data_IF_408917811463
#
_entry.id   IF_408917811463
#
_cell.length_a   1.000
_cell.length_b   1.000
_cell.length_c   1.000
_cell.angle_alpha   90.00
_cell.angle_beta   90.00
_cell.angle_gamma   90.00
#
_symmetry.space_group_name_H-M   'P 1'
#
loop_
_entity.id
_entity.type
_entity.pdbx_description
1 polymer ?
#
# COMPACT_ATOMS: atom_id res chain seq x y z
N UNK A 1 -20.87 -2.63 -3.35
CA UNK A 1 -20.46 -1.70 -2.44
C UNK A 1 -19.52 -1.30 -2.20
N UNK A 2 -18.11 -1.57 -2.22
CA UNK A 2 -17.14 -0.77 -2.46
C UNK A 2 -16.94 0.31 -3.18
N UNK A 3 -17.72 0.24 -4.76
CA UNK A 3 -18.24 0.78 -6.09
C UNK A 3 -19.08 1.95 -5.76
N UNK A 4 -19.98 1.32 -4.72
CA UNK A 4 -21.06 2.04 -4.85
C UNK A 4 -20.77 3.03 -3.61
N UNK A 5 -20.26 2.78 -2.31
CA UNK A 5 -19.24 4.16 -1.86
C UNK A 5 -18.84 5.18 -2.43
N UNK A 6 -17.93 4.87 -3.70
CA UNK A 6 -17.01 5.43 -4.40
C UNK A 6 -17.57 6.01 -5.96
N UNK A 7 -18.74 6.00 -6.17
CA UNK A 7 -20.23 6.30 -6.95
C UNK A 7 -20.46 7.48 -5.44
N UNK A 8 -20.63 7.26 -4.73
CA UNK A 8 -21.67 8.29 -4.02
C UNK A 8 -20.53 9.75 -3.45
N UNK A 9 -19.86 9.10 -3.07
CA UNK A 9 -18.62 10.09 -2.43
C UNK A 9 -17.90 11.00 -4.21
N UNK A 10 -18.01 10.08 -5.15
CA UNK A 10 -17.61 10.94 -6.09
C UNK A 10 -18.72 11.96 -7.08
N UNK A 11 -20.19 11.47 -6.50
CA UNK A 11 -21.21 12.66 -6.92
C UNK A 11 -21.38 13.70 -5.35
N UNK A 12 -21.37 13.72 -4.42
CA UNK A 12 -21.09 14.65 -2.98
C UNK A 12 -19.59 15.47 -3.66
N UNK A 13 -18.34 15.00 -4.04
CA UNK A 13 -17.36 15.93 -4.51
C UNK A 13 -17.64 16.90 -5.67
N UNK A 14 -18.20 15.75 -6.61
CA UNK A 14 -18.82 16.82 -7.81
C UNK A 14 -20.13 17.90 -7.45
N UNK A 15 -20.71 17.47 -6.81
CA UNK A 15 -21.46 19.10 -6.14
C UNK A 15 -20.91 19.80 -5.61
N UNK A 16 -19.77 19.53 -4.46
CA UNK A 16 -19.32 20.62 -4.20
C UNK A 16 -18.47 21.38 -5.32
N UNK A 17 -17.54 20.72 -6.11
CA UNK A 17 -16.92 21.33 -7.18
C UNK A 17 -17.56 22.08 -7.90
N UNK A 18 -18.98 21.69 -8.65
CA UNK A 18 -19.31 22.60 -9.00
C UNK A 18 -20.31 23.64 -8.34
N UNK A 19 -20.94 23.96 -6.89
CA UNK A 19 -21.08 25.15 -6.11
C UNK A 19 -19.96 25.92 -5.83
N UNK A 20 -18.83 25.40 -5.90
CA UNK A 20 -17.21 26.19 -5.75
C UNK A 20 -16.94 26.51 -6.93
N UNK A 21 -17.71 26.13 -8.20
CA UNK A 21 -17.33 27.06 -9.25
C UNK A 21 -18.45 28.03 -9.53
N UNK A 22 -18.98 27.42 -9.47
CA UNK A 22 -20.33 28.56 -9.56
C UNK A 22 -19.97 29.93 -8.44
N UNK A 23 -19.68 29.40 -7.13
CA UNK A 23 -19.13 30.99 -6.23
C UNK A 23 -17.85 31.85 -6.78
N UNK A 24 -17.12 30.98 -7.23
CA UNK A 24 -15.87 31.67 -8.02
C UNK A 24 -16.55 32.53 -9.35
N UNK A 25 -17.15 31.79 -10.34
CA UNK A 25 -18.09 32.42 -11.29
C UNK A 25 -18.41 33.91 -11.19
N UNK A 26 -19.11 33.73 -9.91
CA UNK A 26 -19.92 35.31 -9.25
C UNK A 26 -19.21 35.81 -8.57
N UNK A 27 -18.14 35.79 -7.64
CA UNK A 27 -17.05 36.42 -7.41
C UNK A 27 -16.21 37.22 -8.44
N UNK A 28 -15.98 36.11 -9.57
CA UNK A 28 -14.76 36.87 -10.93
C UNK A 28 -15.74 37.98 -11.06
N UNK A 29 -16.91 38.03 -11.26
CA UNK A 29 -18.11 38.70 -11.95
C UNK A 29 -18.03 40.26 -11.39
N UNK A 30 -17.42 39.98 -10.18
CA UNK A 30 -18.03 41.76 -9.13
C UNK A 30 -16.36 41.56 -8.51
N UNK A 31 -15.66 41.07 -8.48
CA UNK A 31 -13.64 41.24 -8.58
C UNK A 31 -12.59 41.17 -9.48
N UNK A 32 -12.82 41.54 -10.43
CA UNK A 32 -12.04 41.45 -11.65
C UNK A 32 -10.24 41.50 -11.25
N UNK A 33 -10.38 41.97 -10.64
CA UNK A 33 -8.50 42.81 -10.54
C UNK A 33 -8.09 41.53 -9.80
N UNK A 34 -8.50 41.03 -9.02
CA UNK A 34 -8.15 39.95 -7.85
C UNK A 34 -8.82 38.57 -8.62
N UNK A 35 -9.00 37.85 -9.57
CA UNK A 35 -9.35 37.18 -9.91
C UNK A 35 -8.94 35.81 -10.23
N UNK A 36 -7.35 35.68 -10.84
CA UNK A 36 -6.90 35.02 -11.09
C UNK A 36 -5.86 35.02 -10.08
N UNK A 37 -5.60 35.59 -8.70
CA UNK A 37 -5.04 34.63 -8.06
C UNK A 37 -6.27 34.11 -7.10
N UNK A 38 -7.29 34.19 -7.38
CA UNK A 38 -7.91 33.36 -6.42
C UNK A 38 -8.78 32.69 -6.79
N UNK A 39 -8.48 32.61 -8.60
CA UNK A 39 -8.98 31.06 -9.23
C UNK A 39 -7.72 29.92 -9.06
N UNK A 40 -6.58 30.71 -9.10
CA UNK A 40 -5.41 29.22 -9.04
C UNK A 40 -5.20 28.81 -7.30
N UNK A 41 -5.49 29.86 -6.57
CA UNK A 41 -6.08 29.30 -5.23
C UNK A 41 -6.89 28.20 -4.71
N UNK A 42 -7.98 28.11 -5.22
CA UNK A 42 -9.10 27.29 -5.53
C UNK A 42 -9.01 26.00 -6.00
N UNK A 43 -8.65 26.43 -7.63
CA UNK A 43 -7.92 25.20 -8.17
C UNK A 43 -6.70 23.75 -8.25
N UNK A 44 -6.16 24.86 -7.84
CA UNK A 44 -5.03 23.82 -7.14
C UNK A 44 -5.80 22.83 -6.09
N UNK A 45 -6.41 23.68 -4.48
CA UNK A 45 -6.21 22.45 -3.82
C UNK A 45 -7.61 21.06 -4.49
N UNK A 46 -8.28 21.78 -5.44
CA UNK A 46 -9.64 20.79 -5.84
C UNK A 46 -8.64 20.21 -6.74
N UNK A 47 -7.54 20.20 -7.78
CA UNK A 47 -7.29 19.18 -8.67
C UNK A 47 -6.25 18.48 -7.20
N UNK A 48 -5.14 19.16 -6.56
CA UNK A 48 -4.28 17.94 -5.31
C UNK A 48 -5.47 16.92 -5.07
N UNK A 49 -6.67 17.11 -4.22
CA UNK A 49 -7.48 16.70 -3.20
C UNK A 49 -8.33 15.53 -4.77
N UNK A 50 -8.76 15.75 -5.52
CA UNK A 50 -9.83 15.35 -6.49
C UNK A 50 -8.62 14.41 -7.14
N UNK A 51 -7.65 14.53 -7.55
CA UNK A 51 -7.23 13.73 -8.76
C UNK A 51 -6.36 12.76 -7.99
N UNK A 52 -5.14 13.19 -7.14
CA UNK A 52 -4.33 12.26 -6.18
C UNK A 52 -5.03 10.87 -5.96
N UNK A 53 -6.49 10.89 -5.21
CA UNK A 53 -7.11 10.09 -4.62
C UNK A 53 -7.41 9.02 -5.93
N UNK A 54 -8.13 9.79 -6.77
CA UNK A 54 -8.74 8.86 -8.19
C UNK A 54 -7.40 8.15 -8.59
N UNK A 55 -6.34 9.01 -9.00
CA UNK A 55 -5.03 8.24 -9.90
C UNK A 55 -4.91 7.00 -8.86
N UNK A 56 -4.43 6.62 -7.51
CA UNK A 56 -3.98 6.24 -6.54
C UNK A 56 -5.52 4.51 -6.17
N UNK A 57 -6.81 5.16 -6.67
CA UNK A 57 -7.35 4.43 -6.56
C UNK A 57 -7.75 3.23 -8.37
N UNK A 58 -7.41 4.19 -9.40
CA UNK A 58 -7.18 3.47 -10.32
C UNK A 58 -6.13 2.17 -10.31
N UNK A 59 -4.87 2.89 -10.00
CA UNK A 59 -3.54 2.15 -9.88
C UNK A 59 -3.76 0.78 -9.26
N UNK A 60 -4.56 1.00 -7.81
CA UNK A 60 -4.80 0.04 -6.93
C UNK A 60 -5.44 -1.20 -7.85
N UNK A 61 -6.49 -0.41 -8.46
CA UNK A 61 -7.63 -1.14 -9.48
C UNK A 61 -6.47 -2.28 -10.15
N UNK A 62 -5.97 -1.31 -11.32
CA UNK A 62 -4.95 -2.43 -11.99
C UNK A 62 -4.61 -3.12 -11.15
N UNK A 63 -3.69 -3.48 -10.63
CA UNK A 63 -2.79 -3.91 -9.25
C UNK A 63 -3.77 -5.35 -8.75
N UNK A 64 -5.12 -5.20 -8.33
CA UNK A 64 -6.06 -6.12 -8.44
C UNK A 64 -6.43 -6.96 -9.41
N UNK A 65 -6.47 -6.64 -10.55
CA UNK A 65 -6.47 -7.10 -11.60
C UNK A 65 -5.48 -8.22 -12.58
N UNK A 66 -4.34 -7.81 -11.93
CA UNK A 66 -2.99 -8.17 -12.70
C UNK A 66 -2.62 -9.75 -11.59
N UNK A 67 -3.05 -9.95 -10.50
CA UNK A 67 -3.04 -11.12 -9.27
C UNK A 67 -2.64 -12.47 -10.74
N UNK A 68 -1.11 -12.52 -11.09
CA UNK A 68 -1.22 -13.92 -12.15
C UNK A 68 -2.21 -14.62 -12.29
N UNK A 69 -2.79 -15.24 -12.74
CA UNK A 69 -3.37 -16.88 -12.96
C UNK A 69 -2.31 -17.99 -12.91
N UNK A 70 -1.39 -17.60 -12.82
CA UNK A 70 -0.02 -18.79 -12.68
C UNK A 70 1.02 -18.03 -11.59
N UNK A 71 -0.05 -18.83 -10.36
CA UNK A 71 0.75 -19.17 -9.12
C UNK A 71 1.99 -20.18 -8.48
N UNK A 72 2.44 -20.64 -10.23
CA UNK A 72 3.01 -22.02 -9.92
C UNK A 72 4.62 -21.37 -10.97
N UNK A 73 5.12 -20.19 -10.07
CA UNK A 73 5.97 -20.09 -10.63
C UNK A 73 6.64 -19.54 -8.94
N UNK A 74 7.94 -19.35 -8.66
CA UNK A 74 8.93 -19.00 -7.53
C UNK A 74 8.45 -17.97 -8.18
N UNK A 75 8.16 -16.62 -6.49
CA UNK A 75 7.87 -15.62 -6.52
C UNK A 75 8.03 -14.71 -5.84
N UNK A 76 7.47 -13.44 -5.79
CA UNK A 76 7.72 -12.60 -4.37
C UNK A 76 6.44 -12.09 -4.61
N UNK A 77 5.91 -12.31 -3.13
CA UNK A 77 4.86 -12.20 -2.75
C UNK A 77 4.69 -10.64 -2.00
N UNK A 78 3.79 -9.31 -2.83
CA UNK A 78 4.32 -8.19 -2.24
C UNK A 78 2.42 -7.43 -1.11
N UNK A 79 2.29 -8.08 -0.23
CA UNK A 79 1.06 -8.14 0.27
C UNK A 79 0.61 -6.84 0.84
N UNK A 80 -0.12 -5.82 0.96
CA UNK A 80 -1.03 -4.59 1.25
C UNK A 80 -2.10 -5.13 1.70
N UNK A 81 -1.62 -4.82 3.28
CA UNK A 81 -2.74 -5.45 4.11
C UNK A 81 -3.50 -4.25 5.03
N UNK A 82 -4.38 -3.19 4.72
CA UNK A 82 -4.88 -1.94 4.72
C UNK A 82 -5.89 -2.55 5.88
N UNK A 83 -6.24 -1.81 7.20
CA UNK A 83 -7.35 -1.63 7.58
C UNK A 83 -8.37 -1.14 7.65
N UNK A 84 -8.26 -0.08 6.24
CA UNK A 84 -9.59 0.80 5.84
C UNK A 84 -8.84 0.72 4.75
N UNK A 85 -9.47 0.38 3.37
CA UNK A 85 -9.31 0.02 1.86
C UNK A 85 -9.09 1.76 1.23
N UNK A 86 -9.53 1.95 1.93
CA UNK A 86 -9.17 4.02 1.06
C UNK A 86 -7.62 4.74 1.89
N UNK A 87 -7.64 4.59 3.51
CA UNK A 87 -7.13 4.65 4.09
C UNK A 87 -5.54 4.32 4.70
N UNK A 88 -4.21 5.35 4.38
CA UNK A 88 -3.19 4.52 4.29
C UNK A 88 -2.74 3.64 3.34
N UNK A 89 -3.83 3.11 2.08
CA UNK A 89 -3.45 2.59 0.76
C UNK A 89 -2.32 3.25 0.21
N UNK A 90 -1.99 4.22 -0.08
CA UNK A 90 -1.72 5.62 -0.97
C UNK A 90 0.24 5.30 -0.13
N UNK A 91 0.28 5.56 0.90
CA UNK A 91 1.28 5.81 1.70
C UNK A 91 1.91 3.89 1.61
N UNK A 92 1.12 2.72 1.96
CA UNK A 92 1.55 1.29 1.45
C UNK A 92 2.04 1.00 0.14
N UNK A 93 1.30 1.58 -0.95
CA UNK A 93 1.72 1.47 -2.31
C UNK A 93 2.83 1.95 -2.34
N UNK A 94 3.20 3.20 -2.33
CA UNK A 94 4.45 3.86 -2.79
C UNK A 94 5.54 3.19 -2.45
N UNK A 95 5.63 2.42 -1.71
CA UNK A 95 6.81 0.90 -1.32
C UNK A 95 7.17 0.08 -2.02
N UNK A 96 5.91 -0.60 -2.43
CA UNK A 96 5.47 -1.69 -3.06
C UNK A 96 5.17 -1.62 -4.21
N UNK A 97 5.18 -0.81 -5.05
CA UNK A 97 5.90 -0.16 -6.87
C UNK A 97 6.68 -0.19 -6.14
N UNK A 98 8.14 0.33 -5.61
CA UNK A 98 9.57 -0.07 -6.16
C UNK A 98 9.49 -1.11 -5.99
N UNK A 99 9.29 -2.43 -5.16
CA UNK A 99 9.84 -3.37 -4.93
C UNK A 99 9.47 -4.30 -6.27
N UNK A 100 8.00 -3.67 -6.70
CA UNK A 100 7.76 -4.47 -8.32
C UNK A 100 8.80 -4.03 -9.09
N UNK A 101 9.19 -2.60 -9.53
CA UNK A 101 10.35 -2.33 -10.14
C UNK A 101 11.57 -2.50 -10.15
N UNK A 102 12.03 -3.20 -8.96
CA UNK A 102 13.19 -3.79 -8.35
C UNK A 102 13.55 -5.50 -9.34
N UNK A 103 11.89 -6.03 -8.74
CA UNK A 103 11.75 -6.86 -9.37
C UNK A 103 11.72 -7.18 -10.94
N UNK A 104 11.15 -6.43 -11.57
CA UNK A 104 11.18 -6.24 -13.26
C UNK A 104 12.46 -6.13 -13.63
N UNK A 105 13.49 -5.36 -13.14
CA UNK A 105 14.80 -5.16 -13.30
C UNK A 105 15.77 -5.69 -13.09
N UNK A 106 15.35 -6.68 -12.10
CA UNK A 106 15.75 -8.11 -11.71
C UNK A 106 15.91 -9.22 -12.53
N UNK A 107 14.83 -8.82 -13.66
CA UNK A 107 13.97 -10.23 -14.32
C UNK A 107 13.65 -11.50 -13.22
N UNK A 108 12.94 -10.83 -12.03
CA UNK A 108 12.19 -12.12 -10.78
C UNK A 108 10.13 -11.16 -10.85
N UNK A 109 10.08 -12.64 -11.14
CA UNK A 109 8.16 -12.83 -11.09
C UNK A 109 7.97 -11.80 -9.04
N UNK A 110 7.03 -11.25 -9.22
CA UNK A 110 6.45 -10.71 -7.84
C UNK A 110 4.63 -10.38 -8.29
N UNK A 111 4.06 -10.85 -7.45
CA UNK A 111 2.53 -11.24 -7.19
C UNK A 111 1.90 -10.21 -6.36
N UNK A 112 1.28 -9.26 -6.68
CA UNK A 112 0.19 -8.45 -5.63
C UNK A 112 -0.92 -8.94 -4.83
N UNK A 113 -0.65 -8.91 -3.94
CA UNK A 113 -2.03 -9.00 -2.50
C UNK A 113 -2.66 -8.40 -2.10
N UNK A 114 -3.86 -8.16 -2.16
CA UNK A 114 -4.43 -7.21 -1.01
C UNK A 114 -5.42 -7.94 -0.11
N UNK A 115 -4.91 -8.35 0.88
CA UNK A 115 -5.60 -9.05 1.78
C UNK A 115 -6.55 -7.85 2.88
N UNK A 116 -7.78 -8.58 3.03
CA UNK A 116 -8.68 -8.36 3.78
C UNK A 116 -9.04 -9.02 4.90
N UNK A 117 -9.29 -10.39 4.94
CA UNK A 117 -9.40 -11.05 5.55
C UNK A 117 -8.23 -12.39 6.02
N UNK A 118 -8.17 -12.77 7.14
CA UNK A 118 -6.98 -13.74 7.34
C UNK A 118 -7.05 -15.03 6.33
N UNK A 119 -8.06 -16.13 5.94
CA UNK A 119 -7.71 -16.62 5.04
C UNK A 119 -6.97 -16.45 3.35
N UNK A 120 -7.35 -15.16 3.42
CA UNK A 120 -6.32 -15.00 2.16
C UNK A 120 -4.38 -14.81 2.66
N UNK A 121 -4.56 -14.13 3.56
CA UNK A 121 -3.11 -13.68 4.17
C UNK A 121 -2.66 -15.09 4.32
N UNK A 122 -3.30 -16.51 4.84
CA UNK A 122 -2.77 -17.44 5.20
C UNK A 122 -2.91 -18.50 4.21
N UNK A 123 -3.04 -18.12 2.95
CA UNK A 123 -3.17 -18.76 1.93
C UNK A 123 -1.83 -18.55 1.27
N UNK A 124 -1.83 -17.11 1.40
CA UNK A 124 -0.47 -16.39 0.30
C UNK A 124 1.15 -17.13 1.46
N UNK A 125 0.77 -17.05 2.66
CA UNK A 125 2.32 -17.43 3.23
C UNK A 125 2.31 -18.90 3.53
N UNK A 126 1.00 -19.67 2.96
CA UNK A 126 0.53 -21.10 2.56
C UNK A 126 1.43 -21.74 1.14
N UNK A 127 1.59 -20.64 0.22
CA UNK A 127 1.97 -21.01 -0.58
C UNK A 127 3.10 -21.38 -1.23
N UNK A 128 4.17 -22.64 -1.65
CA UNK A 128 4.89 -23.13 -1.78
C UNK A 128 6.48 -22.35 -3.06
N UNK A 129 5.06 -21.61 -3.87
CA UNK A 129 6.12 -20.90 -4.56
C UNK A 129 6.38 -19.54 -4.40
N UNK A 130 5.62 -18.70 -3.19
CA UNK A 130 6.00 -17.47 -2.28
C UNK A 130 7.24 -17.91 -1.63
N UNK A 131 8.75 -17.24 -2.62
CA UNK A 131 10.22 -17.69 -2.03
C UNK A 131 9.95 -16.35 -0.87
N UNK A 132 9.83 -15.08 -1.08
CA UNK A 132 10.23 -13.73 -0.66
C UNK A 132 8.37 -12.66 -0.32
N UNK A 133 8.50 -12.47 0.75
CA UNK A 133 7.24 -12.07 1.19
C UNK A 133 8.16 -10.28 1.39
N UNK A 134 6.96 -9.67 0.98
CA UNK A 134 6.88 -8.17 1.30
C UNK A 134 5.21 -8.13 2.14
N UNK A 135 5.28 -7.69 3.47
CA UNK A 135 3.95 -7.26 4.12
C UNK A 135 4.27 -5.69 4.06
N UNK A 136 3.18 -5.33 3.92
CA UNK A 136 2.94 -3.69 4.02
C UNK A 136 0.91 -3.60 4.83
N UNK A 137 1.04 -3.46 6.35
CA UNK A 137 -0.32 -3.37 6.91
C UNK A 137 0.54 -3.23 8.35
N UNK A 138 -0.70 -3.48 8.91
CA UNK A 138 -0.57 -3.07 10.20
C UNK A 138 -0.34 -3.97 11.35
N UNK A 139 0.41 -4.37 12.25
CA UNK A 139 0.36 -5.40 13.36
C UNK A 139 -0.74 -4.67 14.17
N UNK A 140 -1.30 -5.40 14.83
CA UNK A 140 -2.01 -5.37 16.56
C UNK A 140 -0.63 -5.31 17.56
N UNK A 141 -0.05 -6.18 17.70
CA UNK A 141 0.74 -7.05 18.96
C UNK A 141 1.77 -7.61 18.16
N UNK A 142 2.34 -8.39 18.42
CA UNK A 142 3.84 -8.96 18.43
C UNK A 142 3.53 -10.18 17.19
N UNK A 143 2.53 -10.92 17.45
CA UNK A 143 1.79 -11.98 17.04
C UNK A 143 0.61 -11.89 15.81
N UNK A 144 0.33 -10.85 15.45
CA UNK A 144 -0.85 -10.44 15.22
C UNK A 144 -1.02 -9.26 13.82
N UNK A 145 -1.38 -9.97 12.75
CA UNK A 145 -1.28 -8.45 11.82
C UNK A 145 -3.19 -8.52 11.87
N UNK A 146 -3.64 -6.84 11.86
CA UNK A 146 -4.51 -6.60 12.00
C UNK A 146 -4.93 -6.50 10.15
N UNK A 147 -6.27 -7.39 9.83
CA UNK A 147 -6.94 -6.88 8.47
C UNK A 147 -7.94 -6.23 8.59
N UNK A 148 -8.67 -5.76 7.84
CA UNK A 148 -9.78 -4.84 7.63
C UNK A 148 -11.22 -6.05 7.96
N UNK A 149 -11.07 -7.45 7.97
CA UNK A 149 -12.21 -8.63 8.34
C UNK A 149 -11.52 -9.25 9.67
N UNK A 150 -10.54 -8.82 10.01
CA UNK A 150 -10.68 -9.92 11.28
C UNK A 150 -8.74 -9.73 11.76
N UNK A 151 -8.39 -10.58 12.11
CA UNK A 151 -6.88 -10.99 13.00
C UNK A 151 -6.03 -12.21 12.34
N UNK A 152 -5.01 -11.76 11.84
CA UNK A 152 -4.62 -13.16 11.69
C UNK A 152 -3.20 -13.07 12.69
N UNK A 153 -3.61 -13.87 13.59
CA UNK A 153 -2.83 -14.44 15.19
C UNK A 153 -1.84 -15.76 14.34
N UNK A 154 -0.75 -15.10 14.41
CA UNK A 154 0.68 -15.88 13.13
C UNK A 154 1.53 -16.81 14.46
N UNK A 155 0.94 -16.60 16.06
CA UNK A 155 1.37 -18.11 16.51
C UNK A 155 1.35 -19.36 16.44
N UNK A 156 -0.16 -19.40 15.97
CA UNK A 156 -0.65 -20.57 15.35
C UNK A 156 0.28 -20.98 14.45
N UNK A 157 1.30 -20.54 13.86
CA UNK A 157 1.90 -20.68 12.59
C UNK A 157 2.81 -22.17 12.79
N UNK A 158 3.59 -22.25 14.22
CA UNK A 158 4.37 -23.31 14.86
C UNK A 158 3.82 -24.82 13.75
N UNK A 159 2.46 -24.66 13.39
CA UNK A 159 1.92 -26.09 12.51
C UNK A 159 3.14 -25.54 10.57
N UNK A 160 3.31 -24.56 10.73
CA UNK A 160 4.22 -24.58 9.26
C UNK A 160 4.93 -25.90 9.01
N UNK A 161 4.55 -26.17 8.48
CA UNK A 161 5.32 -27.56 7.89
C UNK A 161 6.81 -26.84 7.80
N UNK A 162 7.91 -27.52 8.20
CA UNK A 162 9.56 -26.92 7.75
C UNK A 162 9.81 -26.68 6.22
N UNK A 163 9.17 -27.34 5.41
CA UNK A 163 9.40 -27.34 3.55
C UNK A 163 8.44 -25.70 3.43
N UNK A 164 8.00 -25.21 4.40
CA UNK A 164 7.13 -24.09 3.45
C UNK A 164 7.59 -22.62 4.46
N UNK A 165 9.09 -22.67 4.40
CA UNK A 165 9.72 -21.66 4.78
C UNK A 165 10.61 -20.72 3.85
N UNK A 166 10.25 -19.42 4.01
CA UNK A 166 10.19 -18.53 2.79
C UNK A 166 11.72 -18.01 3.00
N UNK A 167 13.08 -17.59 2.04
CA UNK A 167 13.87 -17.20 2.12
C UNK A 167 14.13 -15.45 2.51
N UNK A 168 13.09 -14.84 2.42
CA UNK A 168 13.12 -13.47 2.81
C UNK A 168 11.01 -13.17 3.20
N UNK A 169 11.61 -12.55 4.12
CA UNK A 169 10.42 -11.41 4.91
C UNK A 169 10.39 -9.90 5.13
N UNK A 170 10.01 -9.07 4.66
CA UNK A 170 9.97 -7.93 4.71
C UNK A 170 8.37 -7.43 5.61
N UNK A 171 8.84 -6.73 6.64
CA UNK A 171 7.25 -6.31 7.37
C UNK A 171 7.51 -4.47 7.46
N UNK A 172 6.83 -4.48 7.07
CA UNK A 172 6.91 -2.87 6.63
C UNK A 172 5.52 -1.91 7.46
N UNK A 173 5.52 -0.98 7.73
CA UNK A 173 4.31 -0.27 8.32
C UNK A 173 3.34 -1.03 9.52
N UNK A 174 4.45 -2.06 10.37
CA UNK A 174 3.94 -2.84 11.34
C UNK A 174 3.84 -1.70 12.59
N UNK A 175 2.90 -1.77 13.68
CA UNK A 175 2.87 -1.16 15.32
C UNK A 175 4.28 -1.95 15.68
N UNK A 176 4.83 -0.64 16.49
CA UNK A 176 5.76 -1.07 17.63
C UNK A 176 4.56 -1.87 18.86
N UNK A 177 5.44 -2.52 18.66
CA UNK A 177 5.33 -4.23 20.02
C UNK A 177 6.11 -5.16 20.12
N UNK A 178 6.24 -5.60 21.65
CA UNK A 178 7.54 -6.24 22.24
C UNK A 178 7.96 -7.54 21.70
N UNK A 179 8.58 -8.62 20.82
CA UNK A 179 8.52 -9.56 20.62
C UNK A 179 8.82 -9.64 19.16
N UNK A 180 8.73 -11.16 18.90
CA UNK A 180 8.81 -11.72 17.58
C UNK A 180 7.86 -11.62 16.09
N UNK A 181 8.71 -11.12 15.20
CA UNK A 181 8.19 -10.49 13.81
C UNK A 181 7.79 -11.98 13.74
N UNK A 182 6.90 -12.15 12.10
CA UNK A 182 6.08 -13.11 11.29
C UNK A 182 7.75 -13.43 10.86
N UNK A 183 8.80 -12.96 10.41
CA UNK A 183 9.88 -13.11 9.91
C UNK A 183 10.49 -14.06 10.69
N UNK A 184 10.48 -14.40 12.24
CA UNK A 184 11.01 -15.39 13.19
C UNK A 184 10.67 -16.70 13.05
N UNK A 185 9.24 -16.70 12.48
CA UNK A 185 8.66 -17.82 12.37
C UNK A 185 8.42 -18.44 10.80
N UNK A 186 8.71 -17.48 10.04
CA UNK A 186 8.48 -18.26 8.72
C UNK A 186 9.82 -18.34 8.19
N UNK A 187 11.02 -17.38 8.23
CA UNK A 187 11.74 -17.40 7.40
C UNK A 187 12.80 -18.39 8.05
N UNK A 188 13.42 -18.93 6.82
CA UNK A 188 14.86 -19.86 7.14
C UNK A 188 15.58 -19.17 7.35
N UNK A 189 16.07 -18.11 7.39
CA UNK A 189 17.10 -17.59 8.01
C UNK A 189 16.49 -16.44 8.73
N UNK A 190 16.55 -15.93 9.85
CA UNK A 190 16.16 -14.52 10.75
C UNK A 190 17.25 -13.76 9.84
N UNK A 191 18.02 -13.92 9.81
CA UNK A 191 19.18 -12.38 9.50
C UNK A 191 18.82 -12.56 7.79
N UNK A 192 18.12 -12.77 7.19
CA UNK A 192 17.49 -12.30 5.57
C UNK A 192 16.12 -11.61 6.16
N UNK A 193 15.54 -11.15 6.91
CA UNK A 193 14.75 -10.05 7.21
C UNK A 193 14.36 -8.84 7.46
N UNK A 194 13.54 -8.05 7.17
CA UNK A 194 13.77 -6.40 7.42
C UNK A 194 12.28 -6.30 7.85
N UNK A 195 12.11 -6.05 8.89
CA UNK A 195 11.10 -5.25 10.11
C UNK A 195 11.18 -3.57 10.11
N UNK A 196 10.51 -2.88 9.39
CA UNK A 196 10.14 -1.71 9.77
C UNK A 196 9.04 -0.93 10.30
N UNK A 197 8.97 -0.19 10.93
CA UNK A 197 8.16 0.77 11.52
C UNK A 197 7.87 2.13 11.63
N UNK A 198 9.10 2.80 10.64
CA UNK A 198 9.31 4.18 11.19
C UNK A 198 8.65 5.05 9.98
N UNK A 199 8.38 4.11 9.00
CA UNK A 199 7.77 4.94 7.85
C UNK A 199 6.05 5.20 8.28
N UNK A 200 5.71 6.31 8.23
CA UNK A 200 4.58 6.92 8.26
C UNK A 200 3.87 7.43 7.69
N UNK A 201 4.53 7.94 6.67
CA UNK A 201 4.22 8.57 5.16
C UNK A 201 4.84 8.34 3.83
N UNK A 202 4.38 8.64 2.82
CA UNK A 202 4.93 7.76 1.47
C UNK A 202 6.09 8.10 1.09
N UNK A 203 6.65 9.27 1.46
CA UNK A 203 7.60 9.36 1.49
C UNK A 203 9.13 9.22 1.94
N UNK A 204 8.79 8.49 3.27
CA UNK A 204 9.94 7.78 4.54
C UNK A 204 9.60 6.69 3.84
N UNK A 205 8.36 5.86 3.58
CA UNK A 205 8.12 4.49 3.10
C UNK A 205 9.14 4.40 1.53
N UNK A 206 9.20 5.32 0.77
CA UNK A 206 10.28 5.22 -0.19
C UNK A 206 11.48 5.36 -0.09
N UNK A 207 12.43 5.91 0.78
CA UNK A 207 13.21 5.87 1.11
C UNK A 207 13.22 4.90 1.95
N UNK A 208 12.58 4.87 2.90
CA UNK A 208 13.03 3.09 3.51
C UNK A 208 12.93 1.82 2.60
N UNK A 209 12.15 1.84 1.33
CA UNK A 209 12.20 0.88 0.17
C UNK A 209 13.96 0.84 -0.60
N UNK A 210 13.85 2.05 -0.68
CA UNK A 210 15.38 2.24 -1.55
C UNK A 210 16.59 1.88 -0.63
N UNK A 211 16.61 1.83 0.58
CA UNK A 211 17.51 1.87 1.34
C UNK A 211 17.52 0.24 1.58
N UNK A 212 16.93 -0.69 1.74
CA UNK A 212 16.69 -1.57 1.50
C UNK A 212 16.61 -2.72 0.89
N UNK A 213 16.60 -1.83 -0.85
CA UNK A 213 16.95 -2.66 -2.04
C UNK A 213 18.37 -2.21 -2.64
N UNK A 214 19.27 -1.81 -1.46
CA UNK A 214 20.38 -0.93 -1.52
C UNK A 214 20.86 0.26 -2.68
N UNK A 215 19.51 0.93 -3.18
CA UNK A 215 19.72 2.01 -4.01
C UNK A 215 19.99 3.06 -3.35
N UNK A 216 21.31 3.52 -2.88
CA UNK A 216 21.99 4.75 -2.12
C UNK A 216 22.30 5.72 -3.53
N UNK A 217 21.52 6.64 -3.69
CA UNK A 217 21.68 7.95 -4.47
C UNK A 217 20.65 8.46 -4.96
N UNK A 218 18.98 8.70 -4.79
CA UNK A 218 18.14 8.93 -5.05
C UNK A 218 17.01 9.53 -4.49
N UNK A 219 17.71 10.77 -3.95
CA UNK A 219 16.72 11.76 -2.37
C UNK A 219 15.47 12.45 -3.34
N UNK A 220 15.55 12.45 -4.26
CA UNK A 220 14.38 13.89 -4.94
C UNK A 220 13.60 13.32 -5.80
N UNK A 221 12.35 12.13 -5.51
CA UNK A 221 11.25 11.81 -6.25
C UNK A 221 10.07 12.54 -5.31
N UNK A 222 9.53 13.13 -6.12
CA UNK A 222 7.98 14.05 -5.71
C UNK A 222 7.27 12.84 -5.37
N UNK A 223 6.40 12.99 -4.24
CA UNK A 223 5.29 11.96 -3.84
C UNK A 223 3.78 12.29 -4.85
#
# INVERSE_FOLDING_TARGET
MLTDLLKSNARYLLLIFVFISIAIAIWSYYFSEYCLFLETLVLIPIITIGFIPYHQTQRFIKIKTNIPENQSKSHHAIIISPLDPIRNLSTMMSGAELIAKWCEKNNQYYCFYCCFNPEEFEKILNNPFTENIWVFGHGRSIHEYCLKNGIFDYDNLEMFPQDLKKRFVGQLHCSPGSGHPLSYRICVNPSHSIVSNNSRWCYENRIDIRYILGESGFFVDNC
#
